data_IF_499176145386
#
_entry.id   IF_499176145386
#
_cell.length_a   1.000
_cell.length_b   1.000
_cell.length_c   1.000
_cell.angle_alpha   90.00
_cell.angle_beta   90.00
_cell.angle_gamma   90.00
#
_symmetry.space_group_name_H-M   'P 1'
#
loop_
_entity.id
_entity.type
_entity.pdbx_description
1 polymer ?
#
# COMPACT_ATOMS: atom_id res chain seq x y z
N UNK A 1 15.91 -34.29 -4.37
CA UNK A 1 16.39 -33.23 -4.88
C UNK A 1 16.00 -31.33 -4.18
N UNK A 2 14.85 -31.45 -4.09
CA UNK A 2 14.26 -30.25 -3.94
C UNK A 2 14.10 -30.20 -2.45
N UNK A 3 13.89 -31.16 -1.80
CA UNK A 3 13.61 -31.24 -0.29
C UNK A 3 15.43 -31.19 0.83
N UNK A 4 16.13 -31.97 -0.21
CA UNK A 4 17.54 -31.99 0.19
C UNK A 4 17.94 -30.74 0.38
N UNK A 5 17.82 -29.64 -0.88
CA UNK A 5 18.35 -28.60 -1.18
C UNK A 5 17.87 -27.89 0.20
N UNK A 6 16.41 -27.49 0.06
CA UNK A 6 15.90 -26.82 1.35
C UNK A 6 16.26 -27.10 2.54
N UNK A 7 16.41 -28.66 3.23
CA UNK A 7 17.32 -28.52 4.82
C UNK A 7 18.60 -28.18 4.47
N UNK A 8 19.71 -28.33 3.59
CA UNK A 8 20.56 -27.64 3.30
C UNK A 8 20.58 -25.94 3.63
N UNK A 9 19.93 -25.45 2.34
CA UNK A 9 19.73 -23.98 2.91
C UNK A 9 18.69 -23.50 4.20
N UNK A 10 18.27 -24.62 4.82
CA UNK A 10 17.49 -24.32 6.21
C UNK A 10 18.76 -23.88 7.46
N UNK A 11 19.51 -25.14 7.41
CA UNK A 11 20.96 -25.36 8.06
C UNK A 11 22.30 -24.31 8.28
N UNK A 12 22.80 -23.90 7.14
CA UNK A 12 23.25 -22.89 6.55
C UNK A 12 22.83 -21.43 6.92
N UNK A 13 21.19 -21.38 6.54
CA UNK A 13 20.99 -19.63 6.96
C UNK A 13 19.80 -19.95 7.76
N UNK A 14 20.30 -19.67 8.88
CA UNK A 14 19.28 -19.33 10.30
C UNK A 14 19.34 -17.79 10.34
N UNK A 15 18.17 -17.41 9.44
CA UNK A 15 18.30 -15.85 8.74
C UNK A 15 17.14 -14.97 10.31
N UNK A 16 17.04 -16.06 11.31
CA UNK A 16 16.05 -15.08 12.38
C UNK A 16 14.53 -14.32 11.37
N UNK A 17 14.35 -13.82 12.51
CA UNK A 17 13.02 -12.84 11.68
C UNK A 17 13.47 -11.93 11.05
N UNK A 18 12.96 -11.84 9.78
CA UNK A 18 13.39 -11.35 8.73
C UNK A 18 13.10 -10.17 9.10
N UNK A 19 13.88 -8.57 9.44
CA UNK A 19 13.74 -7.17 10.04
C UNK A 19 13.73 -6.30 9.18
N UNK A 20 14.40 -7.05 7.29
CA UNK A 20 14.47 -5.82 6.65
C UNK A 20 14.18 -6.77 4.98
N UNK A 21 13.91 -5.92 4.06
CA UNK A 21 13.72 -6.32 2.78
C UNK A 21 13.10 -5.53 1.80
N UNK A 22 14.56 -5.53 1.34
CA UNK A 22 14.35 -4.28 0.01
C UNK A 22 13.88 -2.79 1.02
N UNK A 23 14.47 -2.61 1.73
CA UNK A 23 14.36 -1.00 2.29
C UNK A 23 13.03 -0.98 2.99
N UNK A 24 12.52 -2.29 2.92
CA UNK A 24 11.14 -2.00 3.79
C UNK A 24 11.32 -3.10 5.19
N UNK A 25 11.54 -1.96 6.70
CA UNK A 25 11.49 -2.33 7.83
C UNK A 25 10.17 -2.96 8.32
N UNK A 26 10.48 -4.87 8.55
CA UNK A 26 9.69 -5.03 8.95
C UNK A 26 9.58 -5.90 10.32
N UNK A 27 8.70 -5.54 10.89
CA UNK A 27 8.56 -5.51 12.35
C UNK A 27 7.46 -6.75 12.47
N UNK A 28 7.78 -7.69 12.57
CA UNK A 28 7.35 -8.81 13.41
C UNK A 28 7.18 -9.32 14.81
N UNK A 29 5.54 -9.39 15.10
CA UNK A 29 5.06 -9.29 16.30
C UNK A 29 4.08 -10.66 16.76
N UNK A 30 4.06 -11.13 17.46
CA UNK A 30 3.12 -12.37 18.28
C UNK A 30 1.69 -12.86 17.15
N UNK A 31 0.77 -12.01 16.46
CA UNK A 31 0.16 -11.91 15.64
C UNK A 31 0.12 -11.02 14.29
N UNK A 32 1.03 -10.29 13.99
CA UNK A 32 1.29 -9.27 13.05
C UNK A 32 2.25 -9.16 12.35
N UNK A 33 1.91 -8.56 10.97
CA UNK A 33 3.65 -8.85 10.55
C UNK A 33 3.26 -6.79 10.27
N UNK A 34 4.28 -6.46 10.65
CA UNK A 34 4.18 -4.66 10.24
C UNK A 34 5.75 -4.64 9.21
N UNK A 35 4.42 -3.74 8.40
CA UNK A 35 5.51 -3.11 7.20
C UNK A 35 5.59 -1.83 7.25
N UNK A 36 6.82 -1.13 7.33
CA UNK A 36 7.34 0.69 7.21
C UNK A 36 8.02 0.76 6.34
N UNK A 37 8.11 2.59 5.74
CA UNK A 37 8.80 2.69 4.68
C UNK A 37 9.54 4.09 4.98
N UNK A 38 9.44 4.12 6.33
CA UNK A 38 9.17 5.92 6.69
C UNK A 38 10.53 6.19 6.37
N UNK A 39 12.17 5.14 6.51
CA UNK A 39 13.12 5.81 6.28
C UNK A 39 13.22 6.12 4.61
N UNK A 40 13.19 5.93 3.81
CA UNK A 40 12.82 5.71 2.72
C UNK A 40 11.84 7.01 2.16
N UNK A 41 10.53 6.77 2.47
CA UNK A 41 10.24 8.41 2.94
C UNK A 41 11.04 9.55 2.85
N UNK A 42 11.60 9.56 3.96
CA UNK A 42 12.63 10.60 4.56
C UNK A 42 13.88 10.82 3.14
N UNK A 43 14.40 9.69 2.89
CA UNK A 43 15.69 9.88 2.00
C UNK A 43 15.42 10.40 0.47
N UNK A 44 13.75 9.83 -0.02
CA UNK A 44 12.98 10.58 -1.03
C UNK A 44 12.65 12.13 -1.05
N UNK A 45 12.16 12.58 0.12
CA UNK A 45 12.32 13.71 0.78
C UNK A 45 13.62 15.05 0.69
N UNK A 46 14.43 14.25 1.13
CA UNK A 46 15.99 14.46 0.96
C UNK A 46 16.39 14.75 -0.23
N UNK A 47 15.90 13.85 -1.22
CA UNK A 47 16.39 13.97 -2.53
C UNK A 47 16.10 14.81 -3.35
N UNK A 48 14.15 15.01 -3.42
CA UNK A 48 13.82 16.25 -3.99
C UNK A 48 14.23 17.13 -3.60
N UNK A 49 14.49 17.93 -2.22
CA UNK A 49 14.29 19.05 -1.50
C UNK A 49 13.42 19.30 -1.00
N UNK A 50 12.25 18.21 -0.47
CA UNK A 50 11.14 18.73 0.24
C UNK A 50 11.11 18.27 1.15
N UNK A 51 12.29 18.14 2.12
CA UNK A 51 11.94 18.13 3.49
C UNK A 51 11.34 19.27 4.68
N UNK A 52 11.39 20.09 3.66
CA UNK A 52 10.56 21.89 4.09
C UNK A 52 9.52 22.15 3.84
N UNK A 53 9.49 21.26 2.83
CA UNK A 53 8.16 22.19 1.83
C UNK A 53 6.65 22.14 3.03
N UNK A 54 5.76 22.91 2.53
CA UNK A 54 4.23 23.31 3.22
C UNK A 54 3.55 21.98 3.41
N UNK A 55 2.99 21.40 4.53
CA UNK A 55 2.36 20.41 4.09
C UNK A 55 0.56 20.42 3.46
N UNK A 56 0.58 19.05 2.64
CA UNK A 56 -0.77 19.32 2.40
C UNK A 56 -1.76 18.24 3.18
N UNK A 57 -3.31 18.00 2.73
CA UNK A 57 -3.91 17.13 3.20
C UNK A 57 -4.69 16.41 2.34
N UNK A 58 -3.98 17.01 0.77
CA UNK A 58 -4.92 15.78 -0.37
C UNK A 58 -3.69 15.52 -1.24
N UNK A 59 -3.29 14.51 -1.64
CA UNK A 59 -2.34 14.01 -2.57
C UNK A 59 -2.42 14.50 -4.03
N UNK A 60 -3.64 15.15 -4.35
CA UNK A 60 -3.90 15.79 -5.57
C UNK A 60 -5.17 16.62 -5.81
N UNK A 61 -5.28 17.50 -6.05
CA UNK A 61 -6.18 18.77 -6.25
C UNK A 61 -7.98 18.13 -6.92
N UNK A 62 -8.86 18.44 -5.92
CA UNK A 62 -10.00 18.18 -6.81
C UNK A 62 -10.17 18.95 -8.10
N UNK A 63 -10.34 18.34 -9.28
CA UNK A 63 -10.52 19.01 -10.58
C UNK A 63 -9.44 18.50 -11.01
N UNK A 64 -8.04 18.06 -10.85
CA UNK A 64 -6.52 18.37 -11.61
C UNK A 64 -6.87 17.48 -12.88
N UNK A 65 -7.22 19.09 -13.90
CA UNK A 65 -6.67 18.15 -15.57
C UNK A 65 -5.66 18.30 -16.19
N UNK A 66 -5.00 17.20 -15.77
CA UNK A 66 -3.20 17.23 -16.44
C UNK A 66 -3.63 17.02 -18.09
N UNK A 67 -3.01 17.66 -19.02
CA UNK A 67 -3.10 17.60 -20.09
C UNK A 67 -1.62 17.51 -21.11
N UNK A 68 -1.96 16.73 -22.23
CA UNK A 68 -0.74 16.49 -22.42
C UNK A 68 -0.28 17.82 -24.09
N UNK A 69 -1.11 18.38 -24.00
CA UNK A 69 -0.67 19.50 -24.73
C UNK A 69 -0.62 21.04 -23.81
N UNK A 70 0.00 21.00 -22.37
CA UNK A 70 0.28 21.66 -21.81
C UNK A 70 1.13 22.73 -22.32
N UNK A 71 0.88 24.36 -22.46
CA UNK A 71 1.77 25.29 -22.72
C UNK A 71 3.04 25.71 -21.96
N UNK A 72 3.09 25.33 -20.92
CA UNK A 72 4.23 25.27 -19.73
C UNK A 72 5.61 24.48 -20.40
N UNK A 73 6.29 25.11 -19.72
CA UNK A 73 7.64 24.80 -19.66
C UNK A 73 8.05 23.27 -19.84
N UNK A 74 8.78 22.30 -20.55
CA UNK A 74 9.51 20.90 -20.83
C UNK A 74 10.47 20.88 -19.34
N UNK A 75 10.15 19.77 -18.49
CA UNK A 75 11.02 18.78 -17.54
C UNK A 75 11.55 18.52 -17.92
N UNK A 76 12.72 18.27 -17.57
CA UNK A 76 13.58 17.10 -17.59
C UNK A 76 13.19 15.76 -17.83
N UNK A 77 13.00 14.90 -18.44
CA UNK A 77 12.50 13.79 -18.77
C UNK A 77 12.91 12.71 -17.51
N UNK A 78 14.30 12.53 -17.28
CA UNK A 78 14.93 11.89 -16.10
C UNK A 78 14.82 12.20 -15.18
N UNK A 79 14.95 13.55 -14.76
CA UNK A 79 14.74 13.90 -13.03
C UNK A 79 12.69 13.44 -12.72
N UNK A 80 12.36 13.66 -13.86
CA UNK A 80 10.71 13.63 -13.88
C UNK A 80 10.60 11.72 -13.50
N UNK A 81 11.12 10.84 -14.09
CA UNK A 81 11.00 9.87 -14.32
C UNK A 81 11.42 8.86 -12.82
N UNK A 82 13.08 9.87 -12.70
CA UNK A 82 13.25 9.15 -10.99
C UNK A 82 12.17 9.72 -9.86
N UNK A 83 11.53 10.85 -10.17
CA UNK A 83 10.72 11.32 -8.86
C UNK A 83 9.53 10.07 -8.78
N UNK A 84 9.08 9.80 -9.92
CA UNK A 84 7.62 8.59 -10.26
C UNK A 84 8.25 7.49 -9.53
N UNK A 85 9.18 7.11 -10.06
CA UNK A 85 9.88 6.08 -9.98
C UNK A 85 9.70 5.83 -8.21
N UNK A 86 10.66 7.05 -7.66
CA UNK A 86 10.57 7.08 -6.11
C UNK A 86 9.11 6.56 -5.28
N UNK A 87 8.73 8.05 -6.15
CA UNK A 87 6.85 7.67 -5.87
C UNK A 87 5.81 6.52 -6.10
N UNK A 88 6.30 5.80 -6.62
CA UNK A 88 5.84 4.21 -7.14
C UNK A 88 6.17 3.47 -6.30
N UNK A 89 7.46 3.24 -5.25
CA UNK A 89 7.84 2.40 -4.64
C UNK A 89 7.43 2.81 -3.15
N UNK A 90 6.70 3.77 -2.85
CA UNK A 90 6.03 4.73 -1.47
C UNK A 90 4.59 3.73 -1.90
N UNK A 91 4.28 3.35 -3.05
CA UNK A 91 2.92 3.28 -2.69
C UNK A 91 2.46 1.68 -2.42
N UNK A 92 3.27 0.88 -2.10
CA UNK A 92 3.61 -0.31 -1.48
C UNK A 92 3.22 -0.31 -0.09
N UNK A 93 3.63 0.83 0.61
CA UNK A 93 2.79 0.76 1.95
C UNK A 93 1.78 1.74 1.98
N UNK A 94 1.59 2.77 0.88
CA UNK A 94 0.51 4.05 1.14
C UNK A 94 0.10 3.98 -0.51
N UNK A 95 -1.15 3.42 -0.03
CA UNK A 95 -1.96 2.73 -1.31
C UNK A 95 -3.08 4.41 -1.41
N UNK A 96 -2.75 5.42 -0.58
CA UNK A 96 -3.36 6.70 -0.66
C UNK A 96 -3.13 7.66 -1.46
N UNK A 97 -1.66 7.31 -2.07
CA UNK A 97 -0.93 8.03 -3.27
C UNK A 97 -1.07 7.38 -4.52
N UNK A 98 -1.66 6.27 -4.47
CA UNK A 98 -1.74 5.34 -5.70
C UNK A 98 -2.48 6.36 -6.96
N UNK A 99 -3.67 6.48 -6.94
CA UNK A 99 -4.11 7.43 -7.92
C UNK A 99 -3.48 8.57 -8.57
N UNK A 100 -2.68 9.59 -7.28
CA UNK A 100 -2.03 10.86 -8.14
C UNK A 100 -0.70 10.16 -8.82
N UNK A 101 0.02 8.98 -8.24
CA UNK A 101 1.17 8.39 -8.87
C UNK A 101 0.75 8.03 -10.15
N UNK A 102 0.09 7.62 -10.26
CA UNK A 102 -0.61 6.52 -11.53
C UNK A 102 -1.02 8.10 -12.89
N UNK A 103 -1.95 8.72 -12.18
CA UNK A 103 -2.24 9.93 -12.85
C UNK A 103 -1.40 10.76 -13.37
N UNK A 104 0.66 11.09 -12.46
CA UNK A 104 1.51 11.48 -12.94
C UNK A 104 2.09 10.40 -14.22
N UNK A 105 2.15 9.26 -13.73
CA UNK A 105 3.07 8.39 -14.50
C UNK A 105 2.65 8.15 -16.25
N UNK A 106 1.53 8.87 -16.33
CA UNK A 106 0.78 9.03 -18.19
C UNK A 106 1.85 9.90 -18.71
N UNK A 107 2.74 11.09 -17.79
CA UNK A 107 3.50 11.99 -18.83
C UNK A 107 5.16 11.71 -18.82
N UNK A 108 5.51 10.55 -18.36
CA UNK A 108 6.95 10.70 -18.13
C UNK A 108 7.39 10.94 -19.35
N UNK A 109 7.34 10.43 -20.69
CA UNK A 109 7.98 10.67 -21.91
C UNK A 109 8.07 12.28 -22.02
N UNK A 110 6.85 13.29 -21.71
CA UNK A 110 7.22 14.57 -22.33
C UNK A 110 6.78 15.45 -20.85
N UNK A 111 7.23 15.37 -19.97
CA UNK A 111 6.61 16.13 -18.43
C UNK A 111 6.80 17.49 -18.71
N UNK A 112 6.11 18.39 -17.97
CA UNK A 112 5.21 19.59 -18.29
C UNK A 112 5.77 20.15 -16.98
N UNK A 113 6.04 21.18 -16.70
CA UNK A 113 5.61 21.68 -15.46
C UNK A 113 4.95 21.84 -14.51
N UNK A 114 3.41 21.73 -14.79
CA UNK A 114 2.12 21.27 -14.44
C UNK A 114 2.35 19.92 -14.04
N UNK A 115 3.09 18.73 -14.64
CA UNK A 115 2.98 17.61 -14.39
C UNK A 115 3.91 18.01 -13.19
N UNK A 116 5.06 18.39 -13.21
CA UNK A 116 5.94 18.69 -12.11
C UNK A 116 5.84 18.62 -10.68
N UNK A 117 5.18 19.89 -10.96
CA UNK A 117 3.75 20.19 -9.80
C UNK A 117 3.25 19.46 -9.08
N UNK A 118 2.41 18.77 -9.63
CA UNK A 118 1.12 17.84 -9.50
C UNK A 118 2.20 16.40 -9.02
N UNK A 119 3.39 16.02 -9.02
CA UNK A 119 4.36 15.45 -8.34
C UNK A 119 5.05 16.08 -7.26
N UNK A 120 5.21 17.33 -7.01
CA UNK A 120 5.75 17.83 -6.20
C UNK A 120 4.40 17.72 -4.87
N UNK A 121 3.35 18.36 -5.51
CA UNK A 121 2.28 18.33 -4.33
C UNK A 121 2.24 16.55 -3.47
N UNK A 122 2.42 15.92 -4.48
CA UNK A 122 2.44 14.62 -3.94
C UNK A 122 3.55 14.41 -2.55
N UNK A 123 4.48 14.33 -3.31
CA UNK A 123 5.70 14.50 -2.04
C UNK A 123 5.13 15.59 -0.83
N UNK A 124 4.49 16.07 -1.08
CA UNK A 124 4.36 17.32 0.33
C UNK A 124 2.97 16.40 1.28
N UNK A 125 2.27 16.09 0.46
CA UNK A 125 1.08 14.92 1.59
C UNK A 125 2.35 13.79 1.91
N UNK A 126 2.92 13.37 1.22
CA UNK A 126 3.92 12.42 1.76
C UNK A 126 4.46 12.85 2.73
N UNK A 127 5.14 13.93 3.34
CA UNK A 127 5.65 14.29 4.54
C UNK A 127 4.79 14.89 5.75
N UNK A 128 3.36 14.82 5.48
CA UNK A 128 2.36 15.05 6.32
C UNK A 128 1.71 13.86 7.19
N UNK A 129 1.62 12.33 6.09
CA UNK A 129 1.20 11.61 7.06
C UNK A 129 2.61 10.87 7.60
N UNK A 130 2.83 10.96 9.06
CA UNK A 130 3.40 9.37 9.34
C UNK A 130 2.45 8.23 8.66
N UNK A 131 3.15 7.07 8.19
CA UNK A 131 2.91 6.07 8.20
C UNK A 131 1.54 5.57 8.87
N UNK A 132 0.25 4.95 7.73
CA UNK A 132 -0.62 4.65 8.35
C UNK A 132 -0.56 2.83 8.25
N UNK A 133 -0.11 2.69 9.66
CA UNK A 133 0.61 1.08 9.93
C UNK A 133 -1.12 0.76 9.57
N UNK A 134 -1.09 -0.02 8.57
CA UNK A 134 -2.20 -1.16 7.87
C UNK A 134 -2.41 -1.80 9.02
N UNK A 135 -3.49 -1.79 9.48
CA UNK A 135 -4.03 -3.09 10.65
C UNK A 135 -3.30 -4.35 9.68
N UNK A 136 -3.70 -5.30 10.75
CA UNK A 136 -3.27 -6.35 10.18
C UNK A 136 -4.45 -7.20 9.54
N UNK A 137 -4.05 -7.66 7.85
CA UNK A 137 -5.31 -8.40 7.56
C UNK A 137 -6.22 -9.01 8.04
N UNK A 138 -7.76 -8.98 8.04
CA UNK A 138 -8.95 -9.73 8.91
C UNK A 138 -7.99 -11.12 8.05
N UNK A 139 -8.13 -12.21 9.03
CA UNK A 139 -7.22 -13.48 9.18
C UNK A 139 -7.98 -14.47 7.90
N UNK A 140 -9.27 -14.14 6.97
CA UNK A 140 -9.57 -14.08 5.94
C UNK A 140 -8.79 -14.02 4.46
N UNK A 141 -7.59 -13.02 4.61
CA UNK A 141 -7.22 -12.92 3.53
C UNK A 141 -5.48 -13.42 3.83
N UNK A 142 -5.59 -14.70 3.95
CA UNK A 142 -4.49 -15.47 3.74
C UNK A 142 -3.71 -15.26 2.39
N UNK A 143 -2.65 -14.49 2.56
CA UNK A 143 -1.88 -14.66 1.00
C UNK A 143 -1.76 -16.25 0.17
N UNK A 144 -2.63 -16.19 -0.41
CA UNK A 144 -2.91 -17.74 -1.02
C UNK A 144 -1.90 -16.95 -2.14
N UNK A 145 -0.73 -17.84 -1.58
CA UNK A 145 0.38 -18.36 -3.43
C UNK A 145 -0.42 -19.09 -4.58
N UNK A 146 -0.26 -18.73 -5.12
CA UNK A 146 -1.13 -19.42 -6.41
C UNK A 146 -0.37 -20.27 -7.03
N UNK A 147 -0.83 -21.41 -5.95
CA UNK A 147 0.17 -22.62 -6.32
C UNK A 147 -1.12 -23.12 -7.57
N UNK A 148 -0.37 -23.04 -8.77
CA UNK A 148 -1.07 -23.82 -10.21
C UNK A 148 -1.60 -25.14 -10.14
N UNK A 149 -2.18 -25.70 -8.71
CA UNK A 149 -2.76 -26.80 -8.80
C UNK A 149 -4.46 -26.73 -7.54
N UNK A 150 -5.17 -27.41 -8.47
CA UNK A 150 -6.58 -26.70 -8.06
C UNK A 150 -6.94 -27.83 -7.07
N UNK A 151 -7.92 -27.65 -6.16
CA UNK A 151 -8.37 -28.20 -5.19
C UNK A 151 -7.75 -29.13 -4.20
N UNK A 152 -8.09 -27.35 -3.11
CA UNK A 152 -8.32 -28.04 -1.28
C UNK A 152 -9.65 -27.85 -0.96
N UNK A 153 -10.05 -28.79 -0.95
CA UNK A 153 -11.51 -29.31 -0.05
C UNK A 153 -11.11 -28.32 1.67
N UNK A 154 -11.94 -27.34 1.36
CA UNK A 154 -11.64 -26.22 2.53
C UNK A 154 -12.44 -26.55 3.58
N UNK A 155 -13.25 -27.51 3.77
CA UNK A 155 -14.12 -27.93 4.42
C UNK A 155 -13.54 -29.05 5.66
N UNK A 156 -12.56 -29.70 4.98
CA UNK A 156 -11.63 -30.54 5.82
C UNK A 156 -10.67 -30.37 6.87
N UNK A 157 -9.97 -28.74 5.97
CA UNK A 157 -9.23 -28.25 7.06
C UNK A 157 -9.72 -27.18 8.46
N UNK A 158 -10.96 -27.16 8.11
CA UNK A 158 -11.90 -26.14 8.92
C UNK A 158 -12.61 -27.28 10.08
N UNK A 159 -12.86 -28.19 10.03
CA UNK A 159 -12.89 -29.52 11.18
C UNK A 159 -12.17 -30.04 11.95
N UNK A 160 -10.69 -30.18 11.78
CA UNK A 160 -9.59 -30.42 11.95
C UNK A 160 -8.87 -29.19 13.27
N UNK A 161 -9.88 -28.27 12.99
CA UNK A 161 -9.07 -26.71 13.78
C UNK A 161 -10.15 -26.72 15.26
N UNK A 162 -10.79 -27.28 15.34
CA UNK A 162 -12.32 -27.34 16.39
C UNK A 162 -12.97 -25.62 16.60
N UNK A 163 -12.97 -24.97 15.41
CA UNK A 163 -13.51 -23.76 15.57
C UNK A 163 -15.20 -24.27 15.41
N UNK A 164 -15.88 -22.97 16.35
CA UNK A 164 -17.83 -23.19 15.71
C UNK A 164 -18.09 -22.97 14.71
N UNK A 165 -18.35 -23.73 13.62
CA UNK A 165 -18.76 -23.22 12.47
C UNK A 165 -20.49 -22.34 12.35
N UNK A 166 -20.28 -21.32 12.18
CA UNK A 166 -21.58 -20.08 12.44
C UNK A 166 -22.68 -20.90 11.20
N UNK A 167 -23.52 -21.24 11.80
CA UNK A 167 -24.69 -21.89 10.98
C UNK A 167 -25.66 -20.33 10.31
N UNK A 168 -25.29 -20.28 8.96
CA UNK A 168 -26.61 -20.15 8.06
C UNK A 168 -27.33 -19.03 8.93
N UNK A 169 -27.31 -17.84 8.53
CA UNK A 169 -28.22 -16.70 8.11
C UNK A 169 -29.17 -17.28 7.26
N UNK A 170 -30.42 -17.44 7.65
CA UNK A 170 -31.48 -17.56 6.30
C UNK A 170 -32.82 -17.69 6.88
N UNK A 171 -33.13 -16.05 6.78
CA UNK A 171 -34.46 -16.37 7.12
C UNK A 171 -35.53 -15.78 8.15
N UNK A 172 -35.86 -14.91 8.73
CA UNK A 172 -36.86 -14.49 9.82
C UNK A 172 -37.13 -13.42 9.29
N UNK A 173 -38.37 -12.98 8.27
CA UNK A 173 -39.39 -11.85 8.74
C UNK A 173 -39.96 -11.45 9.89
N UNK A 174 -39.94 -10.97 10.84
CA UNK A 174 -40.93 -10.18 11.52
C UNK A 174 -40.89 -8.94 12.12
N UNK A 175 -41.65 -7.68 11.68
CA UNK A 175 -41.45 -6.32 11.87
C UNK A 175 -41.31 -6.15 13.19
N UNK A 176 -40.26 -4.97 13.76
CA UNK A 176 -41.00 -3.78 14.25
C UNK A 176 -40.26 -2.54 14.09
N UNK A 177 -40.94 -1.74 13.32
CA UNK A 177 -40.62 -0.24 12.87
C UNK A 177 -40.22 0.27 14.39
N UNK A 178 -39.01 1.12 14.51
CA UNK A 178 -38.65 2.62 15.16
C UNK A 178 -37.37 2.73 14.83
N UNK A 179 -36.86 3.95 14.58
CA UNK A 179 -35.91 4.86 14.82
C UNK A 179 -35.13 5.34 14.37
N UNK A 180 -34.63 6.12 13.48
CA UNK A 180 -34.01 7.12 12.82
C UNK A 180 -34.27 7.94 14.33
N UNK A 181 -32.83 8.18 14.94
CA UNK A 181 -32.61 9.69 15.46
C UNK A 181 -31.56 10.06 15.59
N UNK A 182 -31.24 11.06 14.48
CA UNK A 182 -30.38 12.52 14.39
C UNK A 182 -30.67 13.13 15.86
N UNK A 183 -29.60 14.20 16.14
CA UNK A 183 -29.10 15.44 16.19
C UNK A 183 -29.40 15.57 17.72
N UNK A 184 -28.72 16.09 18.78
CA UNK A 184 -27.94 16.90 19.50
C UNK A 184 -29.01 17.84 20.82
N UNK A 185 -28.34 16.70 21.81
CA UNK A 185 -28.34 17.85 22.76
C UNK A 185 -27.70 16.76 24.06
#
# INVERSE_FOLDING_TARGET
>A
MIKSFKEAMAKTFDMGLMSYFLDLEVKQGVDSIFMTQEQYAKEVLKRFRMNDCNPVNAPVDCGTKLSKSDEGKTVDPTHFKSLVGSLRYLTCTRPDILYGVGLVSRFMKEPKETHWKTAKRILRYVRVRKQLTLPPPPPDIVCTESDDNGRTNLAKRWRMMGLPTRKTARGLNDGRSRLWGRSDL
#
